data_IF_295980831133
#
_entry.id   IF_295980831133
#
_cell.length_a   1.000
_cell.length_b   1.000
_cell.length_c   1.000
_cell.angle_alpha   90.00
_cell.angle_beta   90.00
_cell.angle_gamma   90.00
#
_symmetry.space_group_name_H-M   'P 1'
#
loop_
_entity.id
_entity.type
_entity.pdbx_description
1 polymer ?
#
# COMPACT_ATOMS: atom_id res chain seq x y z
N UNK A 1 24.81 22.80 -1.70
CA UNK A 1 24.52 22.32 -3.29
C UNK A 1 22.83 22.38 -3.14
N UNK A 2 22.23 22.81 -3.85
CA UNK A 2 20.74 23.29 -3.89
C UNK A 2 20.30 21.74 -4.22
N UNK A 3 18.95 20.76 -3.51
CA UNK A 3 18.67 19.65 -4.24
C UNK A 3 17.65 20.36 -4.87
N UNK A 4 18.18 20.32 -6.21
CA UNK A 4 16.95 20.37 -7.56
C UNK A 4 15.98 19.32 -7.93
N UNK A 5 15.27 19.67 -6.94
CA UNK A 5 13.59 19.17 -7.53
C UNK A 5 13.32 19.20 -9.12
N UNK A 6 12.36 18.48 -9.36
CA UNK A 6 11.88 18.31 -10.48
C UNK A 6 10.52 18.59 -10.46
N UNK A 7 9.75 19.08 -11.12
CA UNK A 7 7.95 19.61 -11.60
C UNK A 7 8.07 18.73 -12.35
N UNK A 8 6.79 18.20 -12.69
CA UNK A 8 5.89 17.45 -13.93
C UNK A 8 4.35 17.67 -13.83
N UNK A 9 3.72 18.61 -14.12
CA UNK A 9 2.43 18.25 -14.39
C UNK A 9 1.94 18.78 -12.46
N UNK A 10 2.61 20.05 -12.30
CA UNK A 10 2.30 20.55 -10.83
C UNK A 10 2.35 19.48 -9.97
N UNK A 11 3.24 18.19 -9.93
CA UNK A 11 3.40 17.47 -9.05
C UNK A 11 5.51 17.29 -8.83
N UNK A 12 5.62 17.63 -7.60
CA UNK A 12 7.19 17.65 -7.77
C UNK A 12 7.87 16.80 -6.71
N UNK A 13 8.80 16.28 -7.81
CA UNK A 13 9.38 15.09 -7.56
C UNK A 13 10.87 14.85 -6.57
N UNK A 14 10.97 14.13 -5.75
CA UNK A 14 12.10 14.27 -4.98
C UNK A 14 13.11 13.73 -6.32
N UNK A 15 14.69 13.60 -6.55
CA UNK A 15 15.36 13.40 -7.19
C UNK A 15 15.81 11.74 -6.94
N UNK A 16 15.53 11.49 -5.89
CA UNK A 16 16.36 10.09 -5.17
C UNK A 16 15.06 9.32 -6.50
N UNK A 17 13.69 9.34 -6.74
CA UNK A 17 13.14 8.89 -7.37
C UNK A 17 13.42 8.52 -8.66
N UNK A 18 14.42 8.95 -9.29
CA UNK A 18 14.70 9.38 -10.45
C UNK A 18 15.81 8.46 -10.73
N UNK A 19 16.87 7.79 -9.41
CA UNK A 19 17.81 7.22 -9.61
C UNK A 19 17.72 5.90 -8.68
N UNK A 20 16.74 6.25 -7.78
CA UNK A 20 16.68 4.76 -7.19
C UNK A 20 16.00 3.73 -8.30
N UNK A 21 16.85 2.50 -8.34
CA UNK A 21 16.71 1.26 -9.14
C UNK A 21 16.05 0.58 -8.14
N UNK A 22 14.81 0.09 -8.64
CA UNK A 22 13.71 -0.94 -8.03
C UNK A 22 12.74 -1.92 -8.42
N UNK A 23 12.96 -3.32 -7.98
CA UNK A 23 12.31 -4.17 -8.69
C UNK A 23 11.68 -5.04 -7.49
N UNK A 24 10.31 -4.93 -7.06
CA UNK A 24 9.88 -5.81 -6.02
C UNK A 24 10.20 -7.50 -6.32
N UNK A 25 10.72 -8.38 -4.77
CA UNK A 25 11.17 -9.42 -5.25
C UNK A 25 10.26 -10.10 -3.78
N UNK A 26 8.91 -10.64 -4.19
CA UNK A 26 7.96 -11.08 -3.64
C UNK A 26 8.49 -12.16 -2.92
N UNK A 27 9.98 -13.01 -3.55
CA UNK A 27 10.05 -14.75 -3.07
C UNK A 27 10.84 -14.26 -1.94
N UNK A 28 11.48 -12.92 -1.69
CA UNK A 28 11.94 -12.83 -0.55
C UNK A 28 11.93 -11.88 0.62
N UNK A 29 10.97 -10.66 0.18
CA UNK A 29 10.10 -10.19 1.34
C UNK A 29 8.47 -10.56 1.71
N UNK A 30 8.39 -11.37 0.98
CA UNK A 30 7.08 -12.26 1.79
C UNK A 30 5.94 -11.49 1.35
N UNK A 31 5.91 -10.02 0.86
CA UNK A 31 4.76 -9.08 1.10
C UNK A 31 4.43 -8.42 1.58
N UNK A 32 5.73 -8.15 2.47
CA UNK A 32 6.31 -7.06 3.69
C UNK A 32 5.25 -5.68 3.59
N UNK A 33 5.66 -5.17 2.74
CA UNK A 33 4.67 -4.21 2.71
C UNK A 33 3.03 -4.21 3.30
N UNK A 34 2.17 -4.87 3.28
CA UNK A 34 1.09 -5.57 4.08
C UNK A 34 1.05 -6.06 5.14
N UNK A 35 2.11 -6.67 6.01
CA UNK A 35 2.36 -7.45 6.89
C UNK A 35 3.39 -6.54 8.07
N UNK A 36 4.30 -5.37 7.70
CA UNK A 36 5.43 -4.87 8.65
C UNK A 36 4.55 -4.58 9.84
N UNK A 37 5.33 -4.83 10.90
CA UNK A 37 4.38 -4.18 12.34
C UNK A 37 5.10 -2.91 12.27
N UNK A 38 3.37 -2.23 12.27
CA UNK A 38 3.38 -0.75 12.66
C UNK A 38 2.42 -0.46 13.07
N UNK A 39 2.28 0.73 13.89
CA UNK A 39 0.74 1.53 14.50
C UNK A 39 -0.13 1.98 13.13
N UNK A 40 0.68 1.98 12.59
CA UNK A 40 -0.26 3.33 10.87
C UNK A 40 -0.39 2.14 10.20
N UNK A 41 -1.50 1.95 9.54
CA UNK A 41 -2.09 1.74 8.26
C UNK A 41 -1.50 1.80 7.03
N UNK A 42 -2.03 1.42 5.92
CA UNK A 42 -1.79 1.96 4.71
C UNK A 42 -2.87 3.00 4.85
N UNK A 43 -2.12 4.72 3.95
CA UNK A 43 -2.98 5.83 4.55
C UNK A 43 -4.16 5.57 2.95
N UNK A 44 -5.34 5.93 3.30
CA UNK A 44 -6.69 6.00 2.63
C UNK A 44 -7.18 7.41 2.52
N UNK A 45 -7.88 7.91 1.47
CA UNK A 45 -8.78 9.39 1.00
C UNK A 45 -9.99 8.48 1.39
N UNK A 46 -10.90 9.70 1.58
CA UNK A 46 -12.54 9.32 1.70
C UNK A 46 -13.17 8.38 0.37
N UNK A 47 -13.06 9.44 -0.79
CA UNK A 47 -13.42 8.69 -1.99
C UNK A 47 -12.97 6.96 -1.94
N UNK A 48 -11.48 6.66 -1.68
CA UNK A 48 -10.99 5.14 -1.72
C UNK A 48 -11.86 4.52 -0.40
N UNK A 49 -11.85 4.85 0.70
CA UNK A 49 -13.15 4.39 1.85
C UNK A 49 -14.70 4.11 0.73
N UNK A 50 -15.12 4.85 -0.11
CA UNK A 50 -16.80 4.72 -0.27
C UNK A 50 -15.98 4.02 -1.26
N UNK A 51 -15.11 3.70 -2.18
CA UNK A 51 -15.09 2.97 -3.23
C UNK A 51 -15.12 1.26 -2.65
N UNK A 52 -14.06 1.03 -2.07
CA UNK A 52 -14.34 0.20 -0.87
C UNK A 52 -15.15 -0.33 -0.34
N UNK A 53 -15.90 0.33 0.54
CA UNK A 53 -17.44 0.19 0.99
C UNK A 53 -18.50 -0.62 -0.08
N UNK A 54 -18.33 0.29 -0.97
CA UNK A 54 -19.61 -0.12 -1.87
C UNK A 54 -19.18 -1.97 -2.89
N UNK A 55 -17.73 -2.08 -2.40
CA UNK A 55 -17.73 -3.33 -3.07
C UNK A 55 -17.62 -4.10 -1.65
N UNK A 56 -17.10 -3.83 -0.58
CA UNK A 56 -16.80 -5.02 0.47
C UNK A 56 -17.19 -6.20 0.69
N UNK A 57 -18.08 -6.71 0.51
CA UNK A 57 -19.57 -7.95 0.47
C UNK A 57 -18.73 -8.62 -0.95
N UNK A 58 -17.86 -8.17 -1.87
CA UNK A 58 -17.25 -8.69 -2.58
C UNK A 58 -15.43 -8.84 -2.39
N UNK A 59 -15.31 -7.95 -1.87
CA UNK A 59 -13.80 -7.99 -1.52
C UNK A 59 -13.45 -8.67 -0.45
N UNK A 60 -14.74 -9.69 0.68
CA UNK A 60 -14.67 -10.49 1.63
C UNK A 60 -14.04 -11.79 1.40
N UNK A 61 -15.05 -12.16 0.37
CA UNK A 61 -14.64 -13.34 -0.24
C UNK A 61 -13.49 -14.15 -0.20
N UNK A 62 -12.86 -13.08 -0.34
CA UNK A 62 -10.72 -13.33 -0.58
C UNK A 62 -10.25 -13.46 0.46
N UNK A 63 -10.99 -12.93 1.62
CA UNK A 63 -10.16 -12.87 2.64
C UNK A 63 -10.39 -13.59 3.67
N UNK A 64 -9.38 -13.96 4.16
CA UNK A 64 -9.62 -15.61 5.60
C UNK A 64 -10.29 -14.82 7.10
N UNK A 65 -10.78 -15.55 6.92
CA UNK A 65 -11.90 -15.61 8.11
C UNK A 65 -11.80 -14.30 9.27
N UNK A 66 -10.36 -14.91 10.02
CA UNK A 66 -10.07 -13.60 10.85
C UNK A 66 -10.36 -12.35 10.51
N UNK A 67 -9.99 -11.84 9.08
CA UNK A 67 -9.70 -10.87 8.36
C UNK A 67 -11.33 -9.98 8.25
N UNK A 68 -12.13 -11.02 7.69
CA UNK A 68 -13.30 -11.20 7.61
C UNK A 68 -13.90 -10.96 9.11
N UNK A 69 -13.91 -10.85 10.19
CA UNK A 69 -14.26 -11.14 11.69
C UNK A 69 -14.07 -9.86 12.06
N UNK A 70 -12.39 -9.38 11.98
CA UNK A 70 -11.99 -7.91 12.31
C UNK A 70 -12.90 -6.76 11.45
N UNK A 71 -13.16 -7.16 9.86
CA UNK A 71 -13.68 -5.94 9.71
C UNK A 71 -15.01 -5.71 9.97
N UNK A 72 -16.07 -6.96 10.16
CA UNK A 72 -17.24 -7.13 10.68
C UNK A 72 -17.11 -6.20 11.88
N UNK A 73 -16.29 -6.44 12.88
CA UNK A 73 -16.51 -6.48 14.36
C UNK A 73 -16.38 -4.70 14.64
N UNK A 74 -15.44 -4.35 13.87
CA UNK A 74 -14.92 -3.03 14.10
C UNK A 74 -14.15 -1.63 12.72
N UNK A 75 -14.45 -2.73 11.35
CA UNK A 75 -14.49 -1.78 10.26
C UNK A 75 -13.09 -2.37 9.55
N UNK A 76 -12.64 -1.48 8.45
CA UNK A 76 -11.65 -1.47 7.93
C UNK A 76 -10.90 -0.59 7.76
N UNK A 77 -11.11 0.34 8.49
CA UNK A 77 -10.42 2.06 8.85
C UNK A 77 -10.79 2.43 9.81
N UNK A 78 -9.43 3.36 9.92
CA UNK A 78 -9.90 4.62 11.31
C UNK A 78 -9.30 6.16 10.75
N UNK A 79 -9.42 6.97 11.66
CA UNK A 79 -9.03 7.76 12.01
C UNK A 79 -7.99 7.25 13.11
N UNK A 80 -6.60 8.28 12.34
CA UNK A 80 -5.66 8.76 13.48
C UNK A 80 -4.89 9.69 13.40
N UNK A 81 -5.01 10.71 14.32
CA UNK A 81 -4.18 11.81 14.02
C UNK A 81 -4.44 12.48 12.71
N UNK A 82 -5.70 12.67 12.65
CA UNK A 82 -6.68 13.43 11.11
C UNK A 82 -5.62 12.70 9.64
N UNK A 83 -5.48 11.29 10.47
CA UNK A 83 -4.98 11.01 8.69
C UNK A 83 -6.36 9.54 8.90
N UNK A 84 -6.93 9.08 7.53
CA UNK A 84 -7.57 7.72 7.33
C UNK A 84 -6.54 7.15 7.31
N UNK A 85 -6.77 5.35 7.52
CA UNK A 85 -5.76 4.55 7.32
C UNK A 85 -6.58 3.21 7.53
N UNK A 86 -6.21 2.05 7.04
CA UNK A 86 -6.37 0.98 6.73
C UNK A 86 -6.31 0.43 8.60
N UNK A 87 -7.13 -0.54 8.77
CA UNK A 87 -6.60 -1.13 10.29
C UNK A 87 -6.03 -2.82 9.70
N UNK A 88 -5.38 -3.26 10.69
CA UNK A 88 -4.77 -4.17 10.57
C UNK A 88 -4.93 -5.39 11.64
N UNK A 89 -4.28 -6.39 11.67
CA UNK A 89 -4.57 -7.68 12.98
C UNK A 89 -3.36 -7.63 13.48
N UNK A 90 -3.41 -6.92 15.02
CA UNK A 90 -2.04 -6.70 15.74
C UNK A 90 -1.17 -6.23 15.53
N UNK A 91 -1.62 -4.56 14.76
CA UNK A 91 -0.38 -4.01 14.41
C UNK A 91 0.30 -4.64 13.09
N UNK A 92 0.42 -5.54 12.66
CA UNK A 92 0.83 -6.04 11.28
C UNK A 92 0.30 -6.61 10.31
N UNK A 93 -0.26 -7.31 9.89
CA UNK A 93 -1.47 -7.78 8.71
C UNK A 93 -2.11 -6.39 8.20
N UNK A 94 -2.21 -5.89 7.39
CA UNK A 94 -3.51 -5.48 7.08
C UNK A 94 -4.73 -6.32 6.90
N UNK A 95 -5.95 -5.52 7.41
CA UNK A 95 -7.50 -6.58 6.88
C UNK A 95 -7.11 -7.04 5.74
N UNK A 96 -7.38 -6.45 4.69
CA UNK A 96 -7.36 -6.55 3.45
C UNK A 96 -6.03 -7.97 2.69
N UNK A 97 -5.17 -8.14 3.83
CA UNK A 97 -4.57 -9.38 2.95
C UNK A 97 -4.66 -10.88 2.95
N UNK A 98 -4.87 -11.59 2.37
CA UNK A 98 -4.55 -13.07 1.89
C UNK A 98 -3.10 -13.39 1.58
N UNK A 99 -3.11 -14.83 2.08
CA UNK A 99 -1.81 -15.61 1.88
C UNK A 99 -2.02 -16.46 0.57
N UNK A 100 -1.16 -16.24 -0.44
CA UNK A 100 -0.65 -17.35 -1.63
C UNK A 100 0.98 -17.87 -1.54
N UNK A 101 0.51 -19.00 -1.29
CA UNK A 101 1.94 -19.71 -0.97
C UNK A 101 2.80 -19.21 -0.05
N UNK A 102 3.15 -18.57 1.34
CA UNK A 102 2.99 -18.01 2.26
C UNK A 102 3.35 -16.44 1.87
N UNK A 103 3.29 -15.93 0.58
CA UNK A 103 3.25 -14.46 0.62
C UNK A 103 2.40 -13.71 0.47
N UNK A 104 2.22 -12.75 1.46
CA UNK A 104 0.94 -11.63 1.62
C UNK A 104 0.76 -11.22 0.59
N UNK A 105 -0.58 -10.84 0.61
CA UNK A 105 -1.06 -10.16 -1.11
C UNK A 105 -2.24 -9.31 -0.85
N UNK A 106 -3.05 -8.54 -1.32
CA UNK A 106 -4.09 -7.97 -0.95
C UNK A 106 -5.69 -8.12 -1.86
N UNK A 107 -6.10 -8.66 -1.11
CA UNK A 107 -7.73 -9.28 -1.27
C UNK A 107 -7.96 -8.45 -2.29
N UNK A 108 -7.66 -6.95 -2.17
CA UNK A 108 -8.99 -5.69 -2.89
C UNK A 108 -8.13 -6.16 -4.66
N UNK A 109 -6.81 -6.22 -4.79
CA UNK A 109 -6.08 -5.97 -5.85
C UNK A 109 -6.55 -7.57 -6.41
N UNK A 110 -6.74 -8.42 -5.52
CA UNK A 110 -7.28 -9.76 -6.66
C UNK A 110 -8.88 -9.56 -6.69
N UNK A 111 -9.45 -8.90 -6.04
CA UNK A 111 -10.79 -8.65 -6.90
C UNK A 111 -11.18 -8.26 -7.97
N UNK A 112 -9.85 -6.84 -7.79
CA UNK A 112 -10.22 -6.69 -9.71
C UNK A 112 -9.39 -7.08 -10.45
N UNK A 113 -8.16 -8.17 -10.05
CA UNK A 113 -7.88 -9.17 -11.33
C UNK A 113 -8.96 -10.19 -11.98
N UNK A 114 -9.56 -10.32 -10.92
CA UNK A 114 -10.74 -11.04 -11.16
C UNK A 114 -11.96 -10.85 -11.78
N UNK A 115 -11.88 -9.12 -12.32
CA UNK A 115 -12.65 -8.68 -12.58
C UNK A 115 -13.78 -8.38 -12.24
N UNK A 116 -14.26 -8.56 -10.67
CA UNK A 116 -15.33 -8.58 -9.85
C UNK A 116 -15.42 -7.19 -9.51
N UNK A 117 -14.42 -6.46 -9.64
CA UNK A 117 -14.62 -4.90 -8.65
C UNK A 117 -13.92 -4.22 -9.76
N UNK A 118 -13.73 -2.99 -10.00
CA UNK A 118 -13.63 -2.00 -10.98
C UNK A 118 -12.18 -0.66 -10.18
N UNK A 119 -11.78 -1.14 -8.97
CA UNK A 119 -10.79 -0.37 -8.24
C UNK A 119 -10.11 -1.11 -7.24
N UNK A 120 -8.96 -1.18 -8.01
CA UNK A 120 -7.68 -2.01 -8.16
C UNK A 120 -7.35 -2.11 -6.65
N UNK A 121 -6.70 -1.13 -5.74
CA UNK A 121 -6.56 -0.88 -4.19
C UNK A 121 -6.06 0.66 -4.32
N UNK A 122 -5.99 0.94 -2.52
CA UNK A 122 -5.88 2.29 -2.41
C UNK A 122 -4.01 2.59 -3.19
N UNK A 123 -4.36 3.77 -3.88
CA UNK A 123 -2.78 4.29 -4.62
C UNK A 123 -1.80 4.49 -3.06
N UNK A 124 -1.62 5.13 -2.15
CA UNK A 124 -0.62 4.75 -0.90
C UNK A 124 0.09 2.87 -1.01
N UNK A 125 -1.18 1.91 -1.13
CA UNK A 125 -0.28 0.74 -1.25
C UNK A 125 -0.10 0.27 -3.12
N UNK A 126 -0.48 1.14 -4.29
CA UNK A 126 0.08 0.74 -5.11
C UNK A 126 1.58 1.48 -5.49
N UNK A 127 1.91 3.12 -5.30
CA UNK A 127 2.83 3.33 -5.39
C UNK A 127 3.80 2.81 -4.04
N UNK A 128 3.77 2.12 -3.02
CA UNK A 128 4.75 1.55 -2.02
C UNK A 128 5.86 1.15 -2.96
N UNK A 129 6.98 1.47 -2.54
CA UNK A 129 7.31 2.46 -1.48
C UNK A 129 7.59 3.99 -1.65
N UNK A 130 6.78 4.08 -3.09
CA UNK A 130 6.84 5.62 -3.42
C UNK A 130 5.76 6.33 -1.69
N UNK A 131 5.87 7.53 -1.47
CA UNK A 131 4.91 7.93 -0.67
C UNK A 131 4.55 9.48 -1.17
N UNK A 132 3.43 9.89 -0.93
CA UNK A 132 2.69 11.27 -1.17
C UNK A 132 2.57 12.15 -0.31
N UNK A 133 3.11 13.22 0.05
CA UNK A 133 3.02 14.12 0.87
C UNK A 133 2.43 15.58 0.46
N UNK A 134 1.42 15.94 0.88
CA UNK A 134 0.73 17.31 0.39
C UNK A 134 1.41 18.56 1.03
N UNK A 135 1.94 19.48 0.70
CA UNK A 135 2.45 21.06 1.28
C UNK A 135 2.13 21.86 -0.05
N UNK A 136 0.69 21.87 0.12
CA UNK A 136 0.06 22.33 -0.69
C UNK A 136 0.01 22.66 -2.14
N UNK A 137 0.72 21.34 -2.92
CA UNK A 137 1.03 20.28 -3.84
C UNK A 137 1.55 19.12 -3.97
N UNK A 138 1.33 18.19 -4.37
CA UNK A 138 1.93 16.76 -4.79
C UNK A 138 3.51 16.76 -4.80
N UNK A 139 3.90 16.07 -3.95
CA UNK A 139 5.50 15.87 -3.20
C UNK A 139 5.75 14.20 -3.44
N UNK A 140 5.92 13.66 -4.67
CA UNK A 140 6.46 12.58 -4.56
C UNK A 140 7.79 12.34 -3.98
N UNK A 141 8.25 11.32 -3.20
CA UNK A 141 9.48 10.84 -2.05
C UNK A 141 9.55 9.38 -2.38
N UNK A 142 10.93 9.04 -2.12
CA UNK A 142 11.28 7.68 -1.70
C UNK A 142 11.39 7.35 -0.54
N UNK A 143 10.70 6.82 -0.19
CA UNK A 143 10.89 6.30 1.33
C UNK A 143 11.77 4.52 2.12
N UNK A 144 12.76 4.74 2.39
CA UNK A 144 12.98 3.71 2.44
C UNK A 144 12.65 2.58 3.43
N UNK A 145 12.67 1.46 3.01
CA UNK A 145 12.22 0.65 4.05
C UNK A 145 12.84 -0.53 4.42
N UNK A 146 13.52 -1.69 5.86
CA UNK A 146 14.51 -2.37 5.48
C UNK A 146 13.93 -3.86 5.07
N UNK A 147 12.79 -3.57 4.71
CA UNK A 147 11.77 -4.74 4.41
C UNK A 147 11.98 -4.92 2.86
N UNK A 148 12.43 -3.62 2.31
CA UNK A 148 12.38 -3.60 0.87
C UNK A 148 13.99 -3.47 -0.09
N UNK A 149 14.94 -3.49 1.21
CA UNK A 149 16.00 -4.14 0.72
C UNK A 149 16.44 -4.92 -0.25
N UNK A 150 15.92 -6.43 -0.56
CA UNK A 150 16.03 -7.10 -1.90
C UNK A 150 15.38 -6.72 -3.00
N UNK A 151 14.46 -5.55 -2.56
CA UNK A 151 14.28 -5.09 -4.44
C UNK A 151 14.80 -4.23 -4.78
N UNK A 152 16.02 -3.23 -3.87
CA UNK A 152 17.02 -2.83 -4.42
C UNK A 152 17.86 -3.33 -4.98
N UNK A 153 18.26 -4.62 -4.60
CA UNK A 153 19.04 -5.06 -4.80
C UNK A 153 18.78 -5.91 -6.49
N UNK A 154 17.52 -6.54 -6.39
CA UNK A 154 17.19 -6.80 -7.98
C UNK A 154 16.70 -5.69 -8.97
N UNK A 155 16.34 -4.29 -8.30
CA UNK A 155 16.36 -3.38 -9.24
C UNK A 155 17.80 -3.32 -9.76
N UNK A 156 19.11 -2.99 -8.84
CA UNK A 156 20.27 -3.43 -9.67
C UNK A 156 20.87 -4.14 -10.90
N UNK A 157 20.26 -5.27 -10.55
CA UNK A 157 20.14 -6.79 -11.22
C UNK A 157 19.38 -6.63 -12.77
N UNK A 158 18.44 -5.95 -12.46
CA UNK A 158 17.04 -5.48 -13.59
C UNK A 158 17.17 -5.14 -14.68
N UNK A 159 17.99 -3.74 -14.41
CA UNK A 159 17.47 -2.10 -14.96
C UNK A 159 19.22 -1.82 -15.16
#
# INVERSE_FOLDING_TARGET
MGRKFYEIDDVILNPELLNQKFTCDLEKCKGACCTMESEFGAPLTQEEIDKINGKLHIIKEYLPKLHVDKIETSGFWEDKFDQLMTKSIDNKACVFVYYDNGIARCGIEKAYEDEKINFRKPISCHLFPIRVTDFGGDILRYEEYSECEPALKKGEETN
#
